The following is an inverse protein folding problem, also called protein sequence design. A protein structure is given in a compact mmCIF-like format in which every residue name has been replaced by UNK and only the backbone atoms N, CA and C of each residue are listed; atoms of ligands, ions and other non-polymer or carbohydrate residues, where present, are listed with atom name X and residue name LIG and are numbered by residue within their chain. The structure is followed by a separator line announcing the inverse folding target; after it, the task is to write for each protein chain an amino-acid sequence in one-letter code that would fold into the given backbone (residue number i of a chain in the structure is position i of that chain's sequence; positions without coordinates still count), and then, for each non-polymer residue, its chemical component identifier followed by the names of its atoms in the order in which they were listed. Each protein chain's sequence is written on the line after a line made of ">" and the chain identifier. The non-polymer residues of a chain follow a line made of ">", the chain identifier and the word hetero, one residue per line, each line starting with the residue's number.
data_IF_001807833500
#
_entry.id   IF_001807833500
#
_cell.length_a   1.000
_cell.length_b   1.000
_cell.length_c   1.000
_cell.angle_alpha   90.00
_cell.angle_beta   90.00
_cell.angle_gamma   90.00
#
_symmetry.space_group_name_H-M   'P 1'
#
loop_
_entity.id
_entity.type
_entity.pdbx_description
1 polymer ?
#
# COMPACT_ATOMS: atom_id res chain seq x y z
N UNK A 1 4.13 14.62 -2.52
CA UNK A 1 4.35 13.62 -1.67
C UNK A 1 5.60 12.93 -2.74
N UNK A 2 6.98 12.64 -2.34
CA UNK A 2 7.95 11.85 -2.62
C UNK A 2 8.24 11.04 -2.22
N UNK A 3 8.08 9.65 -2.99
CA UNK A 3 8.56 8.02 -2.80
C UNK A 3 9.56 7.39 -3.37
N UNK A 4 10.29 7.08 -2.00
CA UNK A 4 11.30 6.24 -2.74
C UNK A 4 10.96 4.76 -3.52
N UNK A 5 11.31 5.12 -4.69
CA UNK A 5 11.05 3.91 -5.95
C UNK A 5 11.69 2.65 -5.10
N UNK A 6 11.22 1.69 -5.24
CA UNK A 6 11.45 0.00 -5.26
C UNK A 6 11.54 -0.71 -6.52
N UNK A 7 12.97 -1.48 -6.49
CA UNK A 7 13.11 -2.16 -7.98
C UNK A 7 12.12 -3.28 -8.22
N UNK A 8 11.66 -3.64 -9.08
CA UNK A 8 10.51 -5.09 -9.27
C UNK A 8 11.36 -6.45 -8.86
N UNK A 9 12.43 -6.63 -9.00
CA UNK A 9 12.74 -7.51 -8.14
C UNK A 9 12.69 -7.93 -6.45
N UNK A 10 12.75 -6.77 -6.19
CA UNK A 10 13.03 -6.48 -4.38
C UNK A 10 11.42 -6.40 -4.45
N UNK A 11 10.79 -5.61 -5.13
CA UNK A 11 9.15 -5.70 -4.82
C UNK A 11 8.45 -6.95 -4.94
N UNK A 12 8.69 -7.73 -5.96
CA UNK A 12 7.67 -9.10 -5.77
C UNK A 12 8.73 -10.17 -5.91
N UNK A 13 9.92 -10.16 -4.66
CA UNK A 13 10.65 -10.76 -3.89
C UNK A 13 10.61 -10.93 -2.57
N UNK A 14 9.57 -10.19 -2.23
CA UNK A 14 9.44 -9.94 -1.10
C UNK A 14 8.39 -9.79 -0.17
N UNK A 15 7.97 -10.02 1.02
CA UNK A 15 6.60 -9.51 1.70
C UNK A 15 6.27 -8.38 2.17
N UNK A 16 5.95 -7.62 2.02
CA UNK A 16 5.32 -6.13 2.00
C UNK A 16 5.20 -5.98 3.63
N UNK A 17 4.60 -6.85 4.25
CA UNK A 17 4.78 -6.85 6.06
C UNK A 17 5.84 -7.60 6.38
N UNK A 18 6.39 -8.20 6.41
CA UNK A 18 6.93 -8.71 7.23
C UNK A 18 8.68 -8.95 7.11
N UNK A 19 8.59 -8.44 5.31
CA UNK A 19 9.85 -8.03 4.62
C UNK A 19 11.08 -9.13 4.18
N UNK A 20 10.55 -10.84 4.94
CA UNK A 20 10.94 -11.62 4.81
C UNK A 20 10.95 -12.25 2.77
N UNK A 21 11.86 -12.71 2.33
CA UNK A 21 12.18 -13.31 0.98
C UNK A 21 10.61 -14.18 0.54
N UNK A 22 9.99 -14.36 0.06
CA UNK A 22 9.06 -15.12 -0.75
C UNK A 22 9.57 -16.04 -1.71
N UNK A 23 9.37 -16.93 -1.87
CA UNK A 23 10.06 -18.45 -3.01
C UNK A 23 8.82 -18.99 -3.48
N UNK A 24 9.03 -18.77 -5.53
CA UNK A 24 8.52 -19.22 -6.33
C UNK A 24 7.34 -20.51 -5.87
N UNK A 25 7.73 -21.27 -4.87
CA UNK A 25 6.76 -22.53 -4.10
C UNK A 25 5.64 -21.83 -3.16
N UNK A 26 5.88 -20.71 -2.64
CA UNK A 26 4.90 -20.05 -1.94
C UNK A 26 3.37 -19.76 -2.06
N UNK A 27 2.91 -19.70 -1.32
CA UNK A 27 1.17 -18.88 -1.78
C UNK A 27 1.98 -17.41 -1.69
N UNK A 28 1.06 -16.55 -2.59
CA UNK A 28 1.34 -14.97 -2.36
C UNK A 28 -0.23 -15.04 -2.36
N UNK A 29 -0.32 -14.16 -1.10
CA UNK A 29 -1.43 -13.58 -0.47
C UNK A 29 -1.41 -11.53 -0.98
N UNK A 30 -2.51 -11.59 -2.36
CA UNK A 30 -2.54 -9.93 -2.50
C UNK A 30 -3.75 -9.09 -1.88
N UNK A 31 -3.68 -7.94 -1.40
CA UNK A 31 -4.87 -7.09 -0.89
C UNK A 31 -4.44 -5.24 -1.53
N UNK A 32 -5.39 -5.27 -1.45
CA UNK A 32 -5.44 -3.65 -2.14
C UNK A 32 -5.94 -2.53 -1.23
N UNK A 33 -5.30 -1.57 -1.38
CA UNK A 33 -6.08 -0.05 -0.67
C UNK A 33 -6.48 0.51 -1.77
N UNK A 34 -7.03 2.28 -0.86
CA UNK A 34 -7.43 3.27 -1.96
C UNK A 34 -6.41 4.36 -1.06
N UNK A 35 -6.13 5.68 -2.17
CA UNK A 35 -5.58 6.43 -1.54
C UNK A 35 -6.77 7.17 -1.10
N UNK A 36 -6.11 8.57 -0.21
CA UNK A 36 -7.22 9.85 0.34
C UNK A 36 -7.36 10.77 -0.78
N UNK A 37 -8.52 10.87 -1.20
CA UNK A 37 -8.59 12.17 -2.62
C UNK A 37 -7.86 13.20 -2.14
N UNK A 38 -7.37 13.56 -3.10
CA UNK A 38 -6.36 14.75 -2.80
C UNK A 38 -4.92 14.04 -3.11
N UNK A 39 -4.47 12.89 -2.55
CA UNK A 39 -3.23 12.27 -3.13
C UNK A 39 -3.07 12.12 -4.48
N UNK A 40 -2.61 12.29 -5.61
CA UNK A 40 -1.62 12.16 -6.83
C UNK A 40 -0.69 10.89 -6.55
N UNK A 41 -0.94 10.24 -7.06
CA UNK A 41 0.29 9.25 -7.33
C UNK A 41 0.47 9.19 -9.14
N UNK A 42 0.41 9.99 -9.59
CA UNK A 42 0.60 9.84 -11.19
C UNK A 42 1.86 9.09 -11.25
N UNK A 43 3.18 10.14 -11.12
CA UNK A 43 4.39 10.01 -11.44
C UNK A 43 5.21 8.27 -10.96
N UNK A 44 3.87 7.50 -9.94
CA UNK A 44 4.46 6.44 -9.41
C UNK A 44 3.54 5.20 -9.99
N UNK A 45 2.79 5.57 -11.37
CA UNK A 45 2.04 4.39 -11.31
C UNK A 45 2.72 3.18 -12.36
N UNK A 46 2.54 1.74 -12.17
CA UNK A 46 3.18 0.68 -12.34
C UNK A 46 4.27 0.30 -11.91
N UNK A 47 4.74 1.70 -10.71
CA UNK A 47 6.00 1.23 -10.26
C UNK A 47 5.43 0.86 -8.48
N UNK A 48 6.72 0.29 -8.06
CA UNK A 48 6.70 -0.11 -6.72
C UNK A 48 7.12 0.87 -5.40
N UNK A 49 6.70 1.11 -4.36
CA UNK A 49 7.04 2.18 -3.85
C UNK A 49 7.38 1.85 -2.29
N UNK A 50 8.33 2.74 -1.38
CA UNK A 50 7.78 2.43 0.29
C UNK A 50 7.28 3.99 0.69
N UNK A 51 6.40 2.85 1.34
CA UNK A 51 5.72 4.15 2.47
C UNK A 51 6.03 3.93 3.76
N UNK A 52 6.16 5.02 4.64
CA UNK A 52 6.21 5.19 5.64
C UNK A 52 4.76 4.81 6.60
N UNK A 53 4.59 3.87 7.69
CA UNK A 53 3.71 3.74 8.25
C UNK A 53 3.80 5.09 9.54
N UNK A 54 2.29 5.64 9.89
CA UNK A 54 2.86 6.51 11.25
C UNK A 54 1.84 6.13 12.34
N UNK A 55 1.44 5.13 12.36
CA UNK A 55 1.09 4.15 13.95
C UNK A 55 1.91 3.23 13.95
N UNK A 56 2.88 2.82 13.33
CA UNK A 56 4.24 2.13 14.02
C UNK A 56 5.06 2.45 13.45
N UNK A 57 6.86 2.35 13.25
CA UNK A 57 7.60 2.53 12.94
C UNK A 57 7.97 1.61 11.56
N UNK A 58 7.43 1.78 10.95
CA UNK A 58 7.83 0.75 9.55
C UNK A 58 7.31 1.12 8.16
N UNK A 59 8.11 0.83 7.44
CA UNK A 59 8.22 0.87 6.00
C UNK A 59 7.57 -0.52 5.29
N UNK A 60 6.49 0.12 4.31
CA UNK A 60 6.14 -1.49 3.73
C UNK A 60 6.19 -0.73 1.75
N UNK A 61 6.60 -2.35 1.41
CA UNK A 61 6.49 -1.89 -0.03
C UNK A 61 5.50 -1.99 -0.78
N UNK A 62 4.48 -1.09 -1.21
CA UNK A 62 3.30 -1.03 -2.10
C UNK A 62 3.54 -1.08 -3.78
N UNK A 63 2.69 -1.41 -4.97
CA UNK A 63 2.84 -1.19 -5.58
C UNK A 63 1.58 -0.21 -6.39
N UNK A 64 1.86 0.72 -6.50
CA UNK A 64 0.92 1.89 -7.49
C UNK A 64 0.60 1.35 -9.04
N UNK A 65 -1.05 0.92 -8.45
CA UNK A 65 -1.83 0.23 -9.86
C UNK A 65 -1.68 1.63 -10.96
N UNK A 66 -0.79 0.81 -11.91
CA UNK A 66 -0.80 1.25 -13.33
C UNK A 66 -2.38 1.68 -13.85
N UNK A 67 -2.32 3.20 -14.81
CA UNK A 67 -3.27 3.29 -15.62
C UNK A 67 -3.94 2.07 -16.14
N UNK A 68 -5.40 1.98 -16.61
CA UNK A 68 -5.70 0.52 -17.37
C UNK A 68 -5.35 -0.47 -16.72
N UNK A 69 -5.07 -1.00 -15.63
CA UNK A 69 -5.02 -2.79 -14.80
C UNK A 69 -6.22 -2.94 -14.27
N UNK A 70 -6.34 -4.23 -14.23
CA UNK A 70 -7.80 -4.90 -13.54
C UNK A 70 -7.90 -4.11 -12.19
N UNK A 71 -6.55 -3.65 -11.19
CA UNK A 71 -6.41 -3.43 -9.84
C UNK A 71 -6.96 -2.15 -9.83
N UNK A 72 -6.76 -1.14 -10.49
CA UNK A 72 -7.29 0.16 -11.04
C UNK A 72 -8.72 0.52 -11.02
N UNK A 73 -9.24 -0.53 -11.99
CA UNK A 73 -10.69 -0.91 -12.67
C UNK A 73 -11.62 -0.79 -11.63
N UNK A 74 -10.75 -2.30 -10.27
CA UNK A 74 -11.67 -2.58 -9.40
C UNK A 74 -11.47 -1.05 -8.03
N UNK A 75 -10.75 -0.18 -8.46
CA UNK A 75 -10.51 0.93 -7.46
C UNK A 75 -9.74 0.84 -5.93
N UNK A 76 -8.93 -0.25 -6.90
CA UNK A 76 -7.62 -0.21 -6.31
C UNK A 76 -6.56 0.47 -6.59
N UNK A 77 -5.68 1.25 -5.78
CA UNK A 77 -4.75 2.33 -6.26
C UNK A 77 -3.17 1.67 -6.34
N UNK A 78 -3.22 0.65 -4.81
CA UNK A 78 -2.06 0.68 -4.55
C UNK A 78 -2.53 -1.46 -3.96
N UNK A 79 -1.59 -2.15 -4.70
CA UNK A 79 -1.61 -3.42 -4.06
C UNK A 79 -0.18 -4.00 -2.88
N UNK A 80 -0.38 -4.49 -2.62
CA UNK A 80 0.74 -5.13 -1.65
C UNK A 80 0.76 -6.90 -2.14
N UNK A 81 2.09 -7.79 -1.41
CA UNK A 81 2.25 -8.98 -1.48
C UNK A 81 2.40 -9.39 -0.13
N UNK A 82 2.17 -10.55 0.64
CA UNK A 82 2.36 -11.64 1.39
C UNK A 82 2.64 -12.71 1.73
N UNK A 83 3.29 -13.10 2.24
CA UNK A 83 3.45 -14.20 2.14
C UNK A 83 2.92 -15.33 3.40
N UNK A 84 2.03 -14.52 4.17
CA UNK A 84 0.75 -15.88 4.84
C UNK A 84 -0.29 -14.83 5.11
N UNK A 85 -1.21 -15.55 5.58
CA UNK A 85 -2.53 -15.12 6.33
C UNK A 85 -2.45 -14.18 7.77
N UNK A 86 -1.67 -14.62 8.55
CA UNK A 86 -1.29 -14.03 9.25
C UNK A 86 -0.42 -12.92 9.23
N UNK A 87 0.33 -12.04 8.19
CA UNK A 87 1.24 -11.06 7.99
C UNK A 87 -0.03 -10.48 7.36
N UNK A 88 -1.28 -10.86 6.81
CA UNK A 88 -1.71 -10.38 5.98
C UNK A 88 -3.02 -9.86 7.16
N UNK A 89 -3.43 -10.45 7.80
CA UNK A 89 -4.76 -10.09 9.30
C UNK A 89 -3.67 -8.54 9.63
N UNK A 90 -2.43 -8.88 10.35
CA UNK A 90 -1.68 -8.28 11.27
C UNK A 90 -1.57 -7.02 10.21
N UNK A 91 -1.08 -6.95 8.82
CA UNK A 91 -0.96 -5.91 7.93
C UNK A 91 -2.51 -4.71 7.58
N UNK A 92 -3.32 -5.71 7.87
CA UNK A 92 -4.55 -5.29 7.36
C UNK A 92 -5.08 -4.22 8.50
N UNK A 93 -5.09 -5.01 9.78
CA UNK A 93 -5.58 -4.63 11.21
C UNK A 93 -4.69 -3.04 11.55
N UNK A 94 -3.08 -3.09 11.18
CA UNK A 94 -2.45 -1.89 10.88
C UNK A 94 -3.05 -0.54 9.71
N UNK A 95 -3.37 -1.46 8.69
CA UNK A 95 -3.87 -0.40 7.82
C UNK A 95 -4.69 -0.06 8.26
N UNK A 96 -5.90 -0.52 8.64
CA UNK A 96 -7.55 0.35 9.33
C UNK A 96 -6.75 1.49 10.36
N UNK A 97 -6.03 0.85 11.48
CA UNK A 97 -5.27 2.14 12.21
C UNK A 97 -4.75 2.96 11.64
N UNK A 98 -3.74 3.05 10.37
CA UNK A 98 -3.08 4.10 9.88
C UNK A 98 -4.58 4.99 9.29
N UNK A 99 -5.82 4.27 8.27
CA UNK A 99 -6.89 5.11 7.79
C UNK A 99 -7.49 5.91 8.85
N UNK A 100 -7.86 5.57 9.84
CA UNK A 100 -8.15 6.03 11.28
C UNK A 100 -7.65 7.31 11.71
N UNK A 101 -5.81 7.11 12.10
CA UNK A 101 -5.70 7.71 12.01
C UNK A 101 -5.37 9.43 11.11
N UNK A 102 -5.33 8.99 9.64
CA UNK A 102 -5.52 9.91 8.41
C UNK A 102 -7.01 10.73 8.64
N UNK A 103 -7.89 10.15 8.99
CA UNK A 103 -9.08 10.33 9.25
C UNK A 103 -9.81 11.15 10.10
N UNK A 104 -8.83 10.73 11.60
CA UNK A 104 -8.94 11.75 12.89
C UNK A 104 -8.08 13.33 12.66
N UNK A 105 -6.98 13.00 11.86
CA UNK A 105 -6.31 14.94 11.51
C UNK A 105 -6.69 15.13 10.53
N UNK A 106 -7.54 14.58 9.41
CA UNK A 106 -8.10 15.29 8.42
C UNK A 106 -9.17 15.58 7.87
N UNK A 107 -9.96 14.42 8.40
CA UNK A 107 -11.64 14.33 7.86
C UNK A 107 -12.45 15.56 7.93
N UNK A 108 -12.17 16.68 8.32
CA UNK A 108 -12.69 17.76 8.77
C UNK A 108 -12.62 18.76 7.85
N UNK A 109 -10.73 18.36 6.74
CA UNK A 109 -10.11 19.51 6.06
C UNK A 109 -11.47 19.63 4.90
N UNK A 110 -12.02 18.51 4.45
CA UNK A 110 -12.77 18.46 3.34
C UNK A 110 -14.55 19.34 3.10
N UNK A 111 -14.81 19.35 4.63
CA UNK A 111 -16.40 20.35 5.39
C UNK A 111 -15.49 21.79 4.97
N UNK A 112 -14.54 21.78 5.37
CA UNK A 112 -13.86 23.63 5.46
C UNK A 112 -13.80 24.12 3.35
N UNK A 113 -13.82 23.33 3.03
CA UNK A 113 -13.75 23.43 1.47
C UNK A 113 -14.48 23.76 0.69
N UNK A 114 -16.00 23.98 0.75
CA UNK A 114 -16.89 23.73 0.65
C UNK A 114 -17.76 25.13 1.01
#
# INVERSE_FOLDING_TARGET
>A
MKAKRVSDKKALGRCSWCGKRIKDDMPVFGFGGRKRPGVDLTEYEGSAILISLATVPKEVICMVTATGSPAKAYGKDFMFMICSEACADEMKSVMEAEAALGNALFGNLEELRN
#
